data_IF_436806175926
#
_entry.id   IF_436806175926
#
_cell.length_a   1.000
_cell.length_b   1.000
_cell.length_c   1.000
_cell.angle_alpha   90.00
_cell.angle_beta   90.00
_cell.angle_gamma   90.00
#
_symmetry.space_group_name_H-M   'P 1'
#
loop_
_entity.id
_entity.type
_entity.pdbx_description
1 polymer ?
#
# COMPACT_ATOMS: atom_id res chain seq x y z
N UNK A 1 -13.20 -7.51 -11.75
CA UNK A 1 -12.77 -6.04 -11.32
C UNK A 1 -12.27 -5.45 -12.47
N UNK A 2 -11.49 -5.82 -13.79
CA UNK A 2 -11.31 -5.00 -14.87
C UNK A 2 -12.52 -4.09 -15.44
N UNK A 3 -13.81 -4.38 -15.62
CA UNK A 3 -15.05 -4.12 -16.09
C UNK A 3 -15.27 -2.86 -15.17
N UNK A 4 -15.22 -3.24 -13.88
CA UNK A 4 -15.44 -1.52 -12.90
C UNK A 4 -14.18 -0.18 -13.01
N UNK A 5 -13.22 -1.33 -13.51
CA UNK A 5 -11.91 -0.43 -13.02
C UNK A 5 -12.29 0.58 -14.79
N UNK A 6 -12.80 -0.19 -15.48
CA UNK A 6 -12.78 0.37 -17.25
C UNK A 6 -14.14 1.49 -16.95
N UNK A 7 -14.63 1.27 -16.58
CA UNK A 7 -15.87 1.58 -15.99
C UNK A 7 -16.13 3.24 -15.43
N UNK A 8 -15.06 2.94 -14.42
CA UNK A 8 -14.23 3.74 -13.73
C UNK A 8 -13.95 4.87 -14.24
N UNK A 9 -13.03 4.46 -15.18
CA UNK A 9 -11.83 5.29 -16.12
C UNK A 9 -13.16 5.82 -16.83
N UNK A 10 -13.75 5.43 -17.10
CA UNK A 10 -14.72 5.91 -18.44
C UNK A 10 -15.98 6.84 -17.77
N UNK A 11 -16.03 7.17 -16.53
CA UNK A 11 -17.41 7.78 -16.08
C UNK A 11 -16.97 9.14 -16.10
N UNK A 12 -16.06 9.51 -16.51
CA UNK A 12 -15.51 11.52 -16.47
C UNK A 12 -16.53 12.15 -16.65
N UNK A 13 -17.51 11.97 -17.19
CA UNK A 13 -19.08 12.74 -17.76
C UNK A 13 -19.51 13.27 -16.36
N UNK A 14 -19.26 13.54 -15.52
CA UNK A 14 -20.10 13.78 -13.95
C UNK A 14 -19.19 14.95 -13.06
N UNK A 15 -18.27 15.43 -13.53
CA UNK A 15 -17.78 16.33 -12.89
C UNK A 15 -16.55 16.19 -12.06
N UNK A 16 -16.90 14.75 -11.65
CA UNK A 16 -15.50 13.74 -10.94
C UNK A 16 -14.42 13.22 -11.90
N UNK A 17 -13.48 13.73 -11.12
CA UNK A 17 -12.20 12.77 -11.53
C UNK A 17 -12.19 11.36 -10.81
N UNK A 18 -12.27 10.42 -11.67
CA UNK A 18 -11.39 8.84 -10.78
C UNK A 18 -10.41 8.78 -11.19
N UNK A 19 -9.33 8.88 -9.74
CA UNK A 19 -7.97 7.82 -9.84
C UNK A 19 -8.45 6.36 -9.18
N UNK A 20 -7.88 5.76 -9.62
CA UNK A 20 -7.21 4.19 -8.40
C UNK A 20 -6.13 3.69 -8.24
N UNK A 21 -5.46 3.00 -7.38
CA UNK A 21 -4.51 2.54 -7.10
C UNK A 21 -4.65 1.15 -7.34
N UNK A 22 -4.77 0.10 -8.04
CA UNK A 22 -4.44 -1.05 -8.19
C UNK A 22 -3.22 -2.19 -7.81
N UNK A 23 -3.36 -2.78 -6.30
CA UNK A 23 -2.39 -3.81 -5.89
C UNK A 23 -2.73 -5.20 -6.88
N UNK A 24 -1.86 -5.71 -7.65
CA UNK A 24 -1.92 -7.25 -8.17
C UNK A 24 -0.68 -7.77 -7.89
N UNK A 25 -0.89 -9.11 -7.40
CA UNK A 25 0.32 -10.39 -6.79
C UNK A 25 0.68 -10.77 -8.25
N UNK A 26 -0.11 -11.08 -9.19
CA UNK A 26 -0.18 -11.89 -10.21
C UNK A 26 0.07 -10.94 -11.85
N UNK A 27 -0.08 -9.43 -11.54
CA UNK A 27 0.18 -8.86 -12.75
C UNK A 27 -0.49 -8.70 -14.03
N UNK A 28 -1.30 -9.75 -13.90
CA UNK A 28 -2.29 -9.93 -14.99
C UNK A 28 -3.65 -8.80 -15.23
N UNK A 29 -3.89 -8.78 -14.04
CA UNK A 29 -4.85 -7.38 -13.95
C UNK A 29 -4.43 -5.92 -14.39
N UNK A 30 -3.39 -6.04 -13.49
CA UNK A 30 -2.66 -4.68 -14.10
C UNK A 30 -2.12 -4.55 -15.96
N UNK A 31 -1.63 -5.59 -16.14
CA UNK A 31 -1.54 -5.50 -17.96
C UNK A 31 -2.61 -5.69 -18.45
N UNK A 32 -4.09 -6.32 -17.90
CA UNK A 32 -5.41 -6.12 -18.66
C UNK A 32 -5.76 -4.82 -18.70
N UNK A 33 -5.76 -4.18 -17.45
CA UNK A 33 -6.26 -2.45 -17.27
C UNK A 33 -5.58 -1.48 -17.80
N UNK A 34 -3.97 -1.56 -18.01
CA UNK A 34 -3.28 -0.93 -18.94
C UNK A 34 -3.57 -0.98 -20.43
N UNK A 35 -3.87 -2.54 -20.95
CA UNK A 35 -4.04 -2.57 -22.14
C UNK A 35 -5.12 -1.89 -22.36
N UNK A 36 -6.05 -1.62 -22.04
CA UNK A 36 -7.25 -0.90 -22.19
C UNK A 36 -7.61 0.50 -22.24
N UNK A 37 -6.87 1.34 -21.27
CA UNK A 37 -6.65 2.54 -21.23
C UNK A 37 -5.88 3.33 -22.81
N UNK A 38 -7.24 4.15 -22.93
CA UNK A 38 -6.86 5.33 -24.10
C UNK A 38 -5.83 5.88 -24.15
N UNK A 39 -5.06 6.08 -25.46
CA UNK A 39 -4.13 7.03 -25.49
C UNK A 39 -3.90 8.37 -25.20
N UNK A 40 -4.95 9.30 -25.19
CA UNK A 40 -5.85 10.00 -24.81
C UNK A 40 -5.75 10.20 -22.85
N UNK A 41 -6.03 9.37 -22.24
CA UNK A 41 -5.63 9.11 -20.61
C UNK A 41 -4.27 8.43 -20.40
N UNK A 42 -3.90 7.90 -21.56
CA UNK A 42 -2.56 7.07 -20.31
C UNK A 42 -1.54 7.95 -19.86
N UNK A 43 -1.67 9.28 -19.99
CA UNK A 43 -0.85 10.11 -19.69
C UNK A 43 -1.11 10.18 -17.85
N UNK A 44 -1.91 9.94 -17.55
CA UNK A 44 -2.74 9.65 -15.87
C UNK A 44 -2.37 8.42 -15.55
N UNK A 45 -1.91 7.28 -16.58
CA UNK A 45 -1.37 6.17 -15.49
C UNK A 45 0.15 6.22 -15.33
N UNK A 46 0.42 5.67 -13.86
CA UNK A 46 1.77 4.99 -13.60
C UNK A 46 1.66 3.23 -13.15
N UNK A 47 2.41 2.76 -14.36
CA UNK A 47 2.21 1.28 -14.22
C UNK A 47 4.04 1.14 -13.82
N UNK A 48 4.12 0.36 -12.43
CA UNK A 48 5.19 0.03 -11.87
C UNK A 48 5.19 -1.55 -11.85
N UNK A 49 6.33 -1.67 -12.41
CA UNK A 49 6.58 -3.92 -12.23
C UNK A 49 7.33 -3.83 -11.57
N UNK A 50 7.47 -4.18 -9.91
CA UNK A 50 8.40 -4.42 -9.13
C UNK A 50 9.35 -4.77 -9.08
N UNK A 51 9.34 -6.02 -10.08
CA UNK A 51 10.33 -7.19 -10.06
C UNK A 51 11.44 -6.61 -10.70
N UNK A 52 11.29 -5.58 -11.18
CA UNK A 52 12.58 -4.52 -12.45
C UNK A 52 13.06 -3.86 -11.48
N UNK A 53 12.96 -3.61 -10.17
CA UNK A 53 13.70 -2.76 -9.01
C UNK A 53 13.89 -1.42 -9.72
N UNK A 54 13.79 -0.55 -10.82
CA UNK A 54 13.76 0.44 -11.13
C UNK A 54 13.22 1.54 -10.48
N UNK A 55 11.64 1.65 -10.24
CA UNK A 55 11.11 2.51 -9.23
C UNK A 55 12.26 3.05 -7.91
N UNK A 56 12.57 3.91 -7.44
CA UNK A 56 13.10 4.54 -6.57
C UNK A 56 11.74 4.73 -5.49
N UNK A 57 11.98 3.71 -4.14
CA UNK A 57 11.31 3.42 -2.90
C UNK A 57 11.74 3.83 -1.53
N UNK A 58 12.19 4.91 -1.37
CA UNK A 58 12.36 5.49 0.36
C UNK A 58 11.12 5.22 1.14
N UNK A 59 11.04 4.62 1.85
CA UNK A 59 9.84 3.99 2.95
C UNK A 59 9.35 5.49 3.75
N UNK A 60 10.93 6.59 4.20
CA UNK A 60 11.00 7.51 4.86
C UNK A 60 9.93 8.56 3.43
N UNK A 61 10.02 8.92 2.58
CA UNK A 61 10.19 9.74 2.15
C UNK A 61 8.58 9.71 1.75
N UNK A 62 8.01 10.76 2.58
CA UNK A 62 5.92 11.05 2.11
C UNK A 62 6.02 11.78 1.17
N UNK A 63 4.81 12.09 0.57
CA UNK A 63 4.50 13.20 0.22
C UNK A 63 2.91 13.64 0.73
N UNK A 64 3.01 13.28 2.36
CA UNK A 64 1.83 13.96 2.87
C UNK A 64 2.06 14.62 4.17
N UNK A 65 1.58 15.78 4.89
CA UNK A 65 1.97 16.18 6.11
C UNK A 65 1.65 15.22 7.19
N UNK A 66 2.81 14.70 7.59
CA UNK A 66 2.93 13.73 8.91
C UNK A 66 4.74 14.68 10.05
N UNK A 67 4.20 14.14 10.51
CA UNK A 67 5.89 14.36 11.98
C UNK A 67 6.56 13.45 11.71
N UNK A 68 7.73 13.80 12.36
CA UNK A 68 9.05 12.35 12.11
C UNK A 68 8.91 10.91 12.55
N UNK A 69 8.27 11.52 13.69
CA UNK A 69 8.04 9.99 14.86
C UNK A 69 6.51 9.19 14.16
N UNK A 70 5.42 9.91 13.37
CA UNK A 70 4.45 9.37 12.96
C UNK A 70 5.05 8.54 11.73
N UNK A 71 5.72 8.89 11.12
CA UNK A 71 6.44 8.61 9.23
C UNK A 71 7.75 7.27 10.00
N UNK A 72 8.06 7.60 11.37
CA UNK A 72 9.21 6.11 11.52
C UNK A 72 8.19 5.06 12.51
N UNK A 73 7.28 5.21 13.29
CA UNK A 73 6.09 4.63 13.77
C UNK A 73 5.61 3.73 12.29
N UNK A 74 5.00 4.55 11.36
CA UNK A 74 4.71 3.94 10.31
C UNK A 74 5.29 3.13 9.55
N UNK A 75 6.40 3.17 9.44
CA UNK A 75 7.46 2.12 8.87
C UNK A 75 7.93 1.33 10.03
N UNK A 76 8.15 1.31 10.71
CA UNK A 76 8.11 0.20 11.97
C UNK A 76 6.47 -0.67 11.90
N UNK A 77 5.26 -0.03 11.97
CA UNK A 77 4.14 -1.04 11.93
C UNK A 77 4.29 -1.64 10.68
N UNK A 78 4.03 -1.24 9.41
CA UNK A 78 4.37 -1.54 8.14
C UNK A 78 5.32 -3.18 8.45
N UNK A 79 6.50 -2.88 8.50
CA UNK A 79 7.55 -4.18 8.90
C UNK A 79 7.30 -4.89 10.09
N UNK A 80 6.65 -4.40 11.15
CA UNK A 80 5.86 -5.35 11.79
C UNK A 80 5.01 -6.28 11.55
N UNK A 81 4.20 -5.47 10.73
CA UNK A 81 3.05 -6.82 10.20
C UNK A 81 3.23 -7.82 9.13
N UNK A 82 4.85 -7.07 8.49
CA UNK A 82 5.63 -8.44 7.14
C UNK A 82 6.23 -9.49 8.38
N UNK A 83 6.99 -8.72 9.71
CA UNK A 83 7.76 -9.91 10.23
C UNK A 83 7.10 -10.17 11.85
N UNK A 84 5.64 -10.78 11.84
CA UNK A 84 5.01 -10.70 13.32
C UNK A 84 5.38 -11.82 14.19
N UNK A 85 5.94 -12.86 13.60
CA UNK A 85 6.51 -14.13 14.20
C UNK A 85 8.19 -13.30 15.46
N UNK A 86 8.63 -12.30 14.87
CA UNK A 86 10.18 -12.08 15.73
C UNK A 86 10.14 -10.53 15.37
N UNK A 87 9.47 -9.92 15.83
CA UNK A 87 8.83 -8.37 16.35
C UNK A 87 9.04 -8.13 17.67
N UNK A 88 10.20 -7.74 18.49
CA UNK A 88 10.30 -7.08 19.45
C UNK A 88 10.88 -5.82 19.90
N UNK A 89 10.64 -5.24 21.12
CA UNK A 89 11.03 -4.07 21.63
C UNK A 89 11.79 -3.65 21.85
N UNK A 90 13.32 -4.19 21.26
CA UNK A 90 14.74 -3.47 20.64
C UNK A 90 14.06 -3.03 18.95
N UNK A 91 13.52 -3.87 18.13
CA UNK A 91 13.35 -3.64 17.20
C UNK A 91 12.58 -2.11 16.66
N UNK A 92 11.48 -1.88 17.62
CA UNK A 92 10.44 -0.87 17.66
C UNK A 92 11.21 0.34 18.15
N UNK A 93 12.40 0.42 18.82
CA UNK A 93 12.88 1.17 20.03
C UNK A 93 13.87 1.84 18.52
N UNK A 94 14.66 0.55 17.69
CA UNK A 94 15.85 0.72 16.88
C UNK A 94 14.99 1.53 15.28
N UNK A 95 14.11 1.30 15.12
CA UNK A 95 13.01 1.60 13.95
C UNK A 95 12.56 3.40 14.20
N UNK A 96 12.30 3.49 14.93
CA UNK A 96 11.57 4.45 16.03
C UNK A 96 12.74 5.73 16.07
N UNK A 97 13.52 5.53 16.66
CA UNK A 97 14.52 6.02 16.91
C UNK A 97 15.55 6.84 15.83
N UNK A 98 15.60 5.26 15.44
CA UNK A 98 16.96 5.46 14.23
C UNK A 98 16.17 6.16 13.43
N UNK A 99 14.93 6.06 12.72
CA UNK A 99 14.19 6.88 11.33
C UNK A 99 13.90 8.45 11.80
N UNK A 100 13.39 9.04 13.26
CA UNK A 100 13.38 9.85 13.58
C UNK A 100 14.85 10.81 13.64
N UNK A 101 15.92 10.47 13.94
CA UNK A 101 17.63 10.86 13.97
C UNK A 101 18.23 11.36 12.56
N UNK A 102 17.61 10.04 11.87
CA UNK A 102 17.75 9.94 10.19
C UNK A 102 17.11 11.14 9.20
N UNK A 103 15.93 11.14 10.03
CA UNK A 103 14.96 12.49 9.16
C UNK A 103 15.40 13.33 9.51
N UNK A 104 15.85 13.57 10.56
CA UNK A 104 16.27 15.02 11.26
C UNK A 104 17.49 15.42 10.44
N UNK A 105 17.98 14.62 10.41
CA UNK A 105 19.76 15.15 9.28
C UNK A 105 19.69 14.95 7.98
N UNK A 106 18.20 14.60 7.38
CA UNK A 106 17.87 14.55 6.13
C UNK A 106 18.32 13.19 5.46
N UNK A 107 18.95 12.24 6.15
CA UNK A 107 19.05 10.43 5.59
C UNK A 107 18.80 9.52 5.68
N UNK A 108 17.01 9.61 6.48
CA UNK A 108 16.11 8.49 6.14
C UNK A 108 16.14 7.69 5.05
N UNK A 109 16.51 6.44 5.40
CA UNK A 109 16.26 5.05 4.44
C UNK A 109 16.86 3.84 5.16
N UNK A 110 16.39 2.93 4.97
CA UNK A 110 16.21 1.58 5.52
C UNK A 110 18.23 1.43 5.73
N UNK A 111 18.91 1.46 4.43
CA UNK A 111 20.47 1.32 4.51
C UNK A 111 20.96 1.98 5.50
N UNK A 112 20.75 3.52 6.03
CA UNK A 112 20.86 4.24 6.68
C UNK A 112 21.14 3.89 7.69
N UNK A 113 19.67 3.71 8.06
CA UNK A 113 19.41 2.92 9.53
C UNK A 113 20.49 1.54 10.09
N UNK A 114 20.01 0.73 9.00
CA UNK A 114 22.03 -0.20 8.86
C UNK A 114 22.85 0.15 9.31
N UNK A 115 22.83 1.08 8.78
CA UNK A 115 24.60 1.84 9.22
C UNK A 115 24.86 2.33 10.45
N UNK A 116 23.30 3.16 10.88
CA UNK A 116 23.10 4.24 11.87
C UNK A 116 23.38 3.03 13.30
N UNK A 117 23.02 1.43 13.08
CA UNK A 117 23.05 0.44 14.01
C UNK A 117 24.54 -0.27 13.99
N UNK A 118 24.84 -0.18 13.06
CA UNK A 118 26.21 -1.30 12.66
C UNK A 118 27.79 -0.45 12.74
N UNK A 119 27.89 0.69 12.25
CA UNK A 119 28.76 1.20 11.77
C UNK A 119 29.13 2.36 12.66
N UNK A 120 30.04 2.21 13.82
CA UNK A 120 30.64 3.40 14.72
C UNK A 120 30.84 4.63 14.04
N UNK A 121 31.42 4.75 13.26
CA UNK A 121 32.34 5.59 12.77
C UNK A 121 30.90 7.02 11.85
N UNK A 122 30.03 5.85 11.07
CA UNK A 122 28.64 6.65 10.85
C UNK A 122 27.58 7.02 11.54
N UNK A 123 27.50 6.13 12.95
CA UNK A 123 26.28 6.86 14.34
C UNK A 123 27.17 8.13 14.83
N UNK A 124 28.79 7.74 14.99
CA UNK A 124 29.28 9.48 15.32
C UNK A 124 28.97 10.58 14.71
N UNK A 125 28.96 10.32 13.16
CA UNK A 125 28.36 11.53 12.20
C UNK A 125 26.91 11.74 12.36
N UNK A 126 26.37 11.16 13.06
CA UNK A 126 25.01 11.55 13.08
C UNK A 126 25.04 12.22 14.25
N UNK A 127 25.30 11.91 15.63
CA UNK A 127 25.51 12.39 16.51
C UNK A 127 26.20 13.85 16.38
N UNK A 128 26.88 14.06 15.79
CA UNK A 128 27.38 15.15 15.47
C UNK A 128 26.82 16.39 14.99
N UNK A 129 25.46 15.95 14.03
CA UNK A 129 24.79 16.89 13.16
C UNK A 129 22.95 16.85 14.21
N UNK A 130 23.02 15.96 15.21
CA UNK A 130 21.98 16.48 16.09
C UNK A 130 22.05 17.13 16.61
N UNK A 131 21.12 18.24 16.77
CA UNK A 131 20.93 19.82 17.48
C UNK A 131 20.76 19.56 19.29
N UNK A 132 21.68 19.46 19.82
CA UNK A 132 21.35 19.29 21.51
C UNK A 132 21.00 20.40 21.62
N UNK A 133 20.07 21.47 21.58
CA UNK A 133 19.26 22.59 21.78
C UNK A 133 18.02 21.91 22.16
N UNK A 134 17.52 21.17 20.95
CA UNK A 134 16.43 20.36 20.62
C UNK A 134 16.09 19.62 21.52
N UNK A 135 14.93 19.31 22.84
CA UNK A 135 14.83 18.11 23.00
C UNK A 135 14.19 17.16 22.44
N UNK A 136 13.76 16.74 21.17
CA UNK A 136 14.10 15.60 20.82
C UNK A 136 15.16 15.10 20.11
N UNK A 137 16.18 15.72 19.42
CA UNK A 137 17.35 15.51 19.01
C UNK A 137 18.18 15.42 20.08
N UNK A 138 18.37 15.27 21.50
CA UNK A 138 19.17 15.69 22.67
C UNK A 138 18.70 14.25 23.29
N UNK A 139 17.37 13.83 22.81
CA UNK A 139 17.04 12.51 23.79
C UNK A 139 17.83 11.54 22.87
N UNK A 140 17.62 11.84 21.31
CA UNK A 140 17.95 11.02 20.75
C UNK A 140 19.20 11.03 20.39
N UNK A 141 20.30 12.00 20.72
CA UNK A 141 21.85 11.90 21.07
C UNK A 141 22.13 11.09 21.91
N UNK A 142 21.03 11.23 23.04
CA UNK A 142 21.70 10.42 24.29
C UNK A 142 21.66 8.93 24.44
N UNK A 143 20.50 8.63 23.60
CA UNK A 143 19.96 7.16 23.05
C UNK A 143 20.90 6.98 22.47
N UNK A 144 21.78 7.60 21.09
CA UNK A 144 22.38 6.79 20.16
C UNK A 144 24.29 6.84 21.26
N UNK A 145 24.29 8.04 21.57
CA UNK A 145 25.77 8.12 22.56
C UNK A 145 25.89 6.98 23.69
N UNK A 146 24.78 6.40 24.47
CA UNK A 146 24.92 4.84 25.43
C UNK A 146 24.56 3.85 24.17
N UNK A 147 24.38 3.78 23.22
CA UNK A 147 24.63 2.67 21.93
C UNK A 147 25.79 2.91 21.52
N UNK A 148 26.55 3.74 21.38
CA UNK A 148 28.10 4.18 21.07
C UNK A 148 28.98 3.46 21.93
N UNK A 149 28.83 3.64 23.48
CA UNK A 149 29.47 2.88 24.66
C UNK A 149 29.26 1.98 24.89
N UNK A 150 28.21 1.08 24.72
CA UNK A 150 27.86 -0.55 24.83
C UNK A 150 29.57 -1.37 24.39
N UNK A 151 29.49 -2.43 25.31
CA UNK A 151 30.23 -3.56 24.87
C UNK A 151 29.66 -3.96 23.64
N UNK A 152 30.27 -5.24 22.75
CA UNK A 152 29.73 -5.75 21.53
C UNK A 152 28.61 -6.72 21.99
N UNK A 153 28.67 -7.20 22.90
CA UNK A 153 27.55 -8.44 23.81
C UNK A 153 26.35 -7.88 23.77
N UNK A 154 26.71 -6.71 24.49
CA UNK A 154 25.80 -5.48 24.71
C UNK A 154 24.79 -5.21 23.52
N UNK A 155 25.79 -4.67 22.52
CA UNK A 155 25.50 -3.70 21.47
C UNK A 155 24.72 -4.92 20.74
N UNK A 156 25.52 -6.35 20.32
CA UNK A 156 24.83 -7.39 19.93
C UNK A 156 22.89 -7.73 20.42
N UNK A 157 22.53 -7.77 21.53
CA UNK A 157 21.53 -7.84 22.22
C UNK A 157 20.46 -7.04 21.95
N UNK A 158 20.93 -5.68 21.50
CA UNK A 158 20.21 -4.10 21.56
C UNK A 158 19.70 -4.22 19.53
N UNK A 159 20.53 -4.60 18.62
CA UNK A 159 20.81 -4.29 17.33
C UNK A 159 20.53 -5.11 16.74
N UNK A 160 20.91 -6.41 16.70
CA UNK A 160 21.16 -7.87 16.03
C UNK A 160 19.74 -8.23 15.55
N UNK A 161 18.49 -8.34 15.94
CA UNK A 161 17.32 -8.67 15.55
C UNK A 161 16.93 -7.08 14.58
N UNK A 162 17.02 -6.20 14.70
CA UNK A 162 16.69 -5.17 13.29
C UNK A 162 17.85 -5.18 12.26
N UNK A 163 19.08 -5.44 12.55
CA UNK A 163 20.01 -5.85 11.57
C UNK A 163 19.59 -7.18 10.49
N UNK A 164 19.48 -8.06 11.19
CA UNK A 164 19.05 -9.62 10.81
C UNK A 164 17.91 -8.83 9.40
N UNK A 165 16.86 -8.29 10.09
CA UNK A 165 15.81 -8.19 9.17
C UNK A 165 16.59 -7.02 8.39
N UNK A 166 16.50 -5.77 8.73
CA UNK A 166 17.24 -4.95 7.50
C UNK A 166 18.17 -5.88 6.34
N UNK A 167 18.80 -6.70 6.93
CA UNK A 167 19.85 -7.70 5.91
C UNK A 167 19.28 -8.24 4.84
N UNK A 168 17.70 -8.71 5.54
CA UNK A 168 17.17 -9.80 4.15
C UNK A 168 16.46 -8.35 3.38
N UNK A 169 15.97 -7.47 3.43
CA UNK A 169 15.89 -6.24 2.33
C UNK A 169 17.26 -6.07 1.51
N UNK A 170 18.33 -5.82 2.66
CA UNK A 170 19.07 -4.75 1.54
C UNK A 170 20.02 -6.08 0.73
N UNK A 171 19.92 -7.26 0.72
CA UNK A 171 20.40 -8.09 0.07
C UNK A 171 19.85 -8.62 -1.17
N UNK A 172 18.42 -8.17 -1.05
CA UNK A 172 17.63 -8.54 -2.31
C UNK A 172 17.50 -7.84 -3.49
N UNK A 173 18.14 -8.34 -4.52
CA UNK A 173 18.72 -8.04 -6.02
C UNK A 173 17.70 -6.92 -6.18
N UNK A 174 15.86 -7.05 -6.05
CA UNK A 174 15.22 -6.06 -6.36
C UNK A 174 14.81 -4.93 -5.52
N UNK A 175 14.50 -5.26 -3.83
CA UNK A 175 13.79 -4.61 -2.86
C UNK A 175 15.74 -3.41 -2.47
N UNK A 176 16.85 -4.32 -2.47
CA UNK A 176 17.67 -3.56 -1.85
C UNK A 176 17.80 -1.71 -3.01
N UNK A 177 17.97 -2.47 -4.25
CA UNK A 177 18.39 -1.52 -5.18
C UNK A 177 17.01 -0.38 -4.69
N UNK A 178 15.70 -0.58 -5.08
CA UNK A 178 14.94 0.50 -4.79
C UNK A 178 14.70 1.06 -3.09
N UNK A 179 14.48 0.27 -2.68
CA UNK A 179 14.78 1.03 -0.92
C UNK A 179 15.98 2.12 -0.39
N UNK A 180 17.14 1.75 -1.60
CA UNK A 180 18.36 2.92 -1.61
C UNK A 180 18.39 4.16 -2.11
N UNK A 181 16.82 3.91 -2.62
CA UNK A 181 16.55 5.53 -3.18
C UNK A 181 16.77 6.37 -1.88
N UNK A 182 16.68 7.85 -2.34
CA UNK A 182 16.47 8.88 -1.47
C UNK A 182 14.87 9.23 -1.28
N UNK A 183 14.19 9.19 -2.38
CA UNK A 183 13.29 9.29 -2.87
C UNK A 183 11.90 8.24 -2.86
N UNK A 184 10.50 8.20 -3.10
CA UNK A 184 9.42 7.47 -3.02
C UNK A 184 8.53 7.97 -4.34
N UNK A 185 9.34 7.05 -5.47
CA UNK A 185 8.84 7.73 -6.96
C UNK A 185 7.11 7.30 -6.96
N UNK A 186 6.49 7.11 -6.13
CA UNK A 186 5.14 6.62 -5.98
C UNK A 186 4.40 8.01 -5.93
N UNK A 187 4.75 8.39 -4.87
CA UNK A 187 3.73 9.90 -4.63
C UNK A 187 2.28 9.57 -4.30
N UNK A 188 2.24 9.12 -3.23
CA UNK A 188 0.44 8.47 -3.10
C UNK A 188 -0.33 9.27 -3.06
N UNK A 189 -0.19 10.81 -1.92
CA UNK A 189 -1.29 11.68 -2.21
C UNK A 189 -1.06 12.70 -3.57
N UNK A 190 -0.08 12.67 -4.16
CA UNK A 190 -0.17 13.30 -5.15
C UNK A 190 -0.96 12.61 -6.36
N UNK A 191 -0.92 10.95 -6.43
CA UNK A 191 -1.58 10.48 -7.40
C UNK A 191 -3.16 10.46 -7.03
N UNK A 192 -3.25 10.72 -5.97
CA UNK A 192 -4.99 10.82 -5.40
C UNK A 192 -5.11 11.55 -5.84
N UNK A 193 -4.83 12.96 -5.41
CA UNK A 193 -5.24 14.30 -5.87
C UNK A 193 -5.22 14.42 -7.40
N UNK A 194 -4.74 14.45 -8.11
CA UNK A 194 -4.11 14.21 -9.77
C UNK A 194 -5.32 13.20 -10.41
N UNK A 195 -6.12 12.31 -9.45
CA UNK A 195 -6.74 11.71 -10.01
C UNK A 195 -5.97 10.24 -11.00
N UNK A 196 -4.84 10.01 -10.58
CA UNK A 196 -3.71 8.83 -11.38
C UNK A 196 -4.59 7.44 -11.18
N UNK A 197 -4.28 6.86 -12.31
CA UNK A 197 -4.51 5.35 -12.04
C UNK A 197 -2.50 4.48 -11.85
N UNK A 198 -2.58 4.09 -10.65
CA UNK A 198 -1.63 4.03 -10.44
C UNK A 198 -1.32 2.15 -10.01
N UNK A 199 -0.78 1.46 -11.19
CA UNK A 199 -1.02 0.09 -11.25
C UNK A 199 0.18 -0.57 -10.92
N UNK A 200 0.04 -1.45 -9.93
CA UNK A 200 1.45 -1.73 -8.64
C UNK A 200 1.36 -3.37 -8.95
N UNK A 201 2.19 -3.74 -10.21
CA UNK A 201 2.14 -5.19 -10.31
C UNK A 201 3.47 -5.84 -9.63
N UNK A 202 3.00 -6.75 -9.03
CA UNK A 202 3.47 -7.47 -7.92
C UNK A 202 4.61 -9.03 -8.56
N UNK A 203 3.94 -8.91 -10.18
CA UNK A 203 4.09 -10.78 -10.68
C UNK A 203 5.70 -10.52 -10.39
N UNK A 204 6.43 -11.97 -10.12
CA UNK A 204 7.73 -12.29 -10.46
C UNK A 204 8.59 -12.34 -9.40
N UNK A 205 7.66 -11.25 -8.41
CA UNK A 205 8.54 -11.18 -6.86
C UNK A 205 8.21 -12.60 -6.25
N UNK A 206 8.98 -12.73 -5.11
CA UNK A 206 9.15 -13.70 -4.33
C UNK A 206 8.07 -13.58 -3.32
N UNK A 207 6.84 -14.89 -2.60
CA UNK A 207 6.42 -15.03 -1.98
C UNK A 207 6.19 -13.60 -0.57
N UNK A 208 7.88 -13.71 -0.25
CA UNK A 208 8.06 -12.69 0.95
C UNK A 208 7.87 -11.01 0.44
N UNK A 209 8.37 -10.82 -0.63
CA UNK A 209 8.47 -9.04 -1.18
C UNK A 209 7.16 -8.89 -1.51
N UNK A 210 6.22 -9.91 -2.40
CA UNK A 210 5.11 -9.27 -2.96
C UNK A 210 4.04 -9.06 -1.17
N UNK A 211 4.24 -9.60 -0.32
CA UNK A 211 3.66 -9.52 1.17
C UNK A 211 4.47 -8.12 1.60
N UNK A 212 5.59 -8.00 1.79
CA UNK A 212 6.30 -6.64 2.22
C UNK A 212 5.88 -5.43 1.28
N UNK A 213 5.77 -5.67 -0.23
CA UNK A 213 5.60 -4.24 -0.98
C UNK A 213 4.01 -3.98 -1.06
N UNK A 214 3.26 -5.34 -1.58
CA UNK A 214 2.04 -5.15 -1.22
C UNK A 214 1.45 -4.08 0.55
N UNK A 215 2.06 -4.89 1.30
CA UNK A 215 1.31 -4.48 2.53
C UNK A 215 2.20 -2.81 2.81
N UNK A 216 3.17 -2.66 2.51
CA UNK A 216 3.78 -1.31 2.40
C UNK A 216 2.89 -0.02 1.69
N UNK A 217 2.53 -0.76 -0.14
CA UNK A 217 1.76 0.03 -0.82
C UNK A 217 0.26 0.44 -0.15
N UNK A 218 -0.30 -0.40 0.29
CA UNK A 218 -2.13 -0.44 0.90
C UNK A 218 -1.92 0.17 1.92
N UNK A 219 -0.75 0.50 2.95
CA UNK A 219 -0.80 1.38 4.17
C UNK A 219 -0.18 2.54 3.50
N UNK A 220 0.57 2.98 3.17
CA UNK A 220 0.82 3.96 2.48
C UNK A 220 -0.44 4.94 1.26
N UNK A 221 -1.13 4.16 0.44
CA UNK A 221 -2.52 4.58 0.14
C UNK A 221 -3.42 5.05 1.24
N UNK A 222 -3.43 4.09 2.40
CA UNK A 222 -3.96 4.44 3.45
C UNK A 222 -3.54 5.98 4.36
N UNK A 223 -2.45 6.35 4.57
CA UNK A 223 -2.00 7.06 5.04
C UNK A 223 -1.94 8.43 4.26
N UNK A 224 -1.61 8.35 3.36
CA UNK A 224 -2.01 9.33 1.93
C UNK A 224 -3.62 9.64 1.98
N UNK A 225 -4.73 8.11 1.71
CA UNK A 225 -5.96 8.81 2.34
C UNK A 225 -6.30 9.51 3.04
N UNK A 226 -5.83 9.26 4.32
CA UNK A 226 -5.92 10.26 6.11
C UNK A 226 -5.62 11.22 5.90
N UNK A 227 -4.95 11.51 4.79
CA UNK A 227 -4.00 12.64 5.47
C UNK A 227 -4.72 14.06 4.58
N UNK A 228 -5.52 13.48 3.91
CA UNK A 228 -6.76 14.67 3.41
C UNK A 228 -7.36 15.26 4.22
N UNK A 229 -8.01 14.63 5.38
CA UNK A 229 -7.83 15.10 6.52
C UNK A 229 -7.71 16.63 6.41
N UNK A 230 -6.36 17.40 6.36
CA UNK A 230 -5.77 18.42 6.25
C UNK A 230 -6.62 19.28 5.07
N UNK A 231 -7.11 19.07 3.90
CA UNK A 231 -7.99 19.79 3.37
C UNK A 231 -9.23 20.31 3.38
N UNK A 232 -9.47 21.56 3.07
CA UNK A 232 -10.76 22.09 4.16
C UNK A 232 -12.25 21.14 3.38
N UNK A 233 -13.16 21.21 3.81
CA UNK A 233 -14.17 20.12 3.57
C UNK A 233 -14.66 20.96 1.99
N UNK A 234 -14.74 22.24 1.61
CA UNK A 234 -15.18 22.45 0.51
C UNK A 234 -14.34 21.81 -0.69
N UNK A 235 -12.73 22.08 -0.62
CA UNK A 235 -11.99 21.25 -1.58
C UNK A 235 -12.01 20.14 -1.76
N UNK A 236 -12.18 19.52 -0.52
CA UNK A 236 -11.79 17.71 -0.41
C UNK A 236 -13.20 17.42 -1.07
N UNK A 237 -14.09 17.92 -1.15
CA UNK A 237 -15.44 17.48 -2.02
C UNK A 237 -14.87 17.87 -3.43
N UNK A 238 -13.78 18.45 -4.07
CA UNK A 238 -13.83 18.63 -5.41
C UNK A 238 -12.24 18.03 -5.12
N UNK A 239 -11.87 16.84 -4.76
CA UNK A 239 -10.67 16.62 -4.56
C UNK A 239 -11.24 15.16 -5.91
N UNK A 240 -10.27 14.34 -6.62
CA UNK A 240 -11.21 12.92 -7.39
C UNK A 240 -11.00 12.12 -6.22
N UNK A 241 -11.76 11.32 -6.36
CA UNK A 241 -12.15 10.21 -5.70
C UNK A 241 -11.25 8.44 -6.17
N UNK A 242 -10.90 8.24 -5.14
CA UNK A 242 -9.66 7.30 -5.83
C UNK A 242 -9.71 5.67 -4.69
N UNK A 243 -9.97 5.13 -5.91
CA UNK A 243 -9.94 3.64 -4.96
C UNK A 243 -8.74 2.76 -4.92
N UNK A 244 -8.31 2.11 -3.80
CA UNK A 244 -7.54 0.86 -3.83
C UNK A 244 -8.42 -0.31 -3.83
N UNK A 245 -8.08 -0.49 -4.95
CA UNK A 245 -8.03 -2.31 -5.33
C UNK A 245 -6.89 -3.08 -5.13
N UNK A 246 -7.21 -4.27 -4.21
CA UNK A 246 -6.49 -5.08 -4.08
C UNK A 246 -6.74 -6.41 -4.50
N UNK A 247 -6.18 -7.10 -5.75
CA UNK A 247 -6.09 -8.22 -5.96
C UNK A 247 -5.53 -9.74 -5.56
N UNK A 248 -6.22 -10.39 -4.90
CA UNK A 248 -6.13 -11.53 -4.33
C UNK A 248 -6.33 -11.27 -2.91
N UNK A 249 -6.84 -10.22 -2.69
CA UNK A 249 -6.88 -10.03 -1.21
C UNK A 249 -6.41 -10.58 0.04
N UNK A 250 -6.37 -11.77 0.08
CA UNK A 250 -6.18 -12.85 1.35
C UNK A 250 -4.79 -12.74 1.11
N UNK A 251 -3.76 -12.98 0.02
CA UNK A 251 -2.38 -12.52 0.23
C UNK A 251 -1.83 -11.50 0.98
N UNK A 252 -2.26 -10.63 1.33
CA UNK A 252 -2.08 -9.01 1.96
C UNK A 252 -2.62 -9.22 3.33
N UNK A 253 -4.20 -9.80 3.36
CA UNK A 253 -4.94 -9.62 4.49
C UNK A 253 -3.91 -9.55 5.71
N UNK A 254 -3.49 -10.88 6.38
CA UNK A 254 -2.45 -11.14 7.24
C UNK A 254 -1.68 -9.47 8.11
N UNK A 255 -1.37 -9.58 6.67
CA UNK A 255 -0.21 -8.25 7.51
C UNK A 255 -0.53 -6.82 6.89
N UNK A 256 -1.94 -6.71 6.56
CA UNK A 256 -2.87 -5.34 6.42
C UNK A 256 -4.39 -5.14 7.11
N UNK A 257 -4.49 -6.29 7.92
CA UNK A 257 -5.63 -6.13 8.72
C UNK A 257 -6.53 -4.52 9.09
N UNK A 258 -5.45 -3.73 9.98
CA UNK A 258 -5.97 -2.85 10.42
C UNK A 258 -6.36 -1.48 9.44
N UNK A 259 -5.43 -1.45 8.29
CA UNK A 259 -5.50 -0.89 6.54
C UNK A 259 -6.28 -1.11 6.41
N UNK A 260 -7.23 -2.26 6.21
CA UNK A 260 -8.67 -2.57 5.62
C UNK A 260 -9.71 -2.33 6.53
N UNK A 261 -9.16 -2.53 7.70
CA UNK A 261 -10.24 -1.62 8.53
C UNK A 261 -10.75 -0.37 8.93
N UNK A 262 -9.21 0.57 8.45
CA UNK A 262 -9.55 1.93 8.67
C UNK A 262 -10.10 2.07 7.27
N UNK A 263 -9.57 1.60 5.88
CA UNK A 263 -10.20 1.60 4.61
C UNK A 263 -11.84 1.41 4.84
N UNK A 264 -12.39 0.62 5.25
CA UNK A 264 -14.23 0.01 5.49
C UNK A 264 -15.08 0.90 6.24
N UNK A 265 -13.79 1.46 7.28
CA UNK A 265 -14.62 2.56 8.40
C UNK A 265 -14.49 3.92 8.58
N UNK A 266 -13.19 4.47 7.96
CA UNK A 266 -13.09 5.82 7.95
C UNK A 266 -12.66 6.55 6.62
N UNK A 267 -12.48 5.93 5.64
CA UNK A 267 -11.61 6.65 4.76
C UNK A 267 -12.71 6.97 3.39
N UNK A 268 -13.66 6.61 3.68
CA UNK A 268 -15.12 7.16 3.21
C UNK A 268 -14.87 8.34 2.89
N UNK A 269 -14.59 9.45 4.18
CA UNK A 269 -14.71 10.54 4.53
C UNK A 269 -13.84 10.94 3.92
N UNK A 270 -12.68 10.64 3.08
CA UNK A 270 -11.60 11.61 2.87
C UNK A 270 -11.75 10.98 1.05
N UNK A 271 -12.85 10.84 0.29
CA UNK A 271 -13.07 10.77 -0.55
C UNK A 271 -12.14 9.24 -1.62
N UNK A 272 -11.78 7.97 -0.55
CA UNK A 272 -10.61 6.97 -0.60
C UNK A 272 -11.84 5.91 -0.27
N UNK A 273 -11.91 4.90 -1.08
CA UNK A 273 -12.13 3.55 -1.09
C UNK A 273 -11.41 2.20 -0.83
N UNK A 274 -11.53 0.97 -0.86
CA UNK A 274 -11.22 -0.73 -1.30
C UNK A 274 -12.27 -0.88 -1.97
N UNK A 275 -11.63 -1.82 -2.54
CA UNK A 275 -12.19 -3.34 -3.08
C UNK A 275 -11.53 -4.20 -3.62
N UNK A 276 -12.03 -5.32 -2.53
CA UNK A 276 -10.62 -6.99 -2.52
C UNK A 276 -11.53 -7.73 -3.19
N UNK A 277 -10.31 -8.25 -4.04
CA UNK A 277 -10.60 -9.19 -5.12
C UNK A 277 -10.31 -10.72 -3.98
N UNK A 278 -11.12 -11.60 -3.79
CA UNK A 278 -11.01 -13.15 -2.89
C UNK A 278 -11.31 -13.99 -3.90
N UNK A 279 -10.60 -15.10 -3.81
CA UNK A 279 -10.82 -16.22 -4.40
C UNK A 279 -12.31 -17.17 -3.36
N UNK A 280 -12.02 -17.00 -2.60
CA UNK A 280 -12.61 -17.82 -1.00
C UNK A 280 -12.27 -16.58 -0.10
N UNK A 281 -13.49 -17.49 1.16
CA UNK A 281 -13.09 -17.02 2.57
C UNK A 281 -12.54 -17.83 3.56
N UNK A 282 -12.89 -19.40 3.56
CA UNK A 282 -12.49 -20.19 4.62
C UNK A 282 -11.09 -20.75 3.99
N UNK A 283 -9.94 -20.66 5.17
CA UNK A 283 -8.91 -20.99 5.03
C UNK A 283 -8.12 -20.40 4.27
N UNK A 284 -8.57 -19.22 3.68
CA UNK A 284 -7.60 -18.34 3.26
C UNK A 284 -7.87 -16.66 4.14
N UNK A 285 -8.71 -16.22 4.51
CA UNK A 285 -9.21 -15.08 5.44
C UNK A 285 -8.85 -15.39 7.18
N UNK A 286 -8.81 -14.81 7.57
CA UNK A 286 -9.28 -15.07 9.34
C UNK A 286 -10.48 -14.96 9.68
N UNK A 287 -10.99 -15.53 10.61
CA UNK A 287 -12.27 -15.21 10.67
C UNK A 287 -12.32 -13.44 11.68
N UNK A 288 -11.56 -13.12 11.94
CA UNK A 288 -11.91 -12.02 12.67
C UNK A 288 -12.02 -10.43 12.00
N UNK A 289 -11.37 -10.77 10.65
CA UNK A 289 -11.17 -10.06 9.26
C UNK A 289 -12.04 -10.31 8.55
N UNK A 290 -12.91 -11.75 8.17
CA UNK A 290 -14.04 -12.15 7.22
C UNK A 290 -15.06 -11.22 8.19
N UNK A 291 -15.07 -10.99 9.30
CA UNK A 291 -16.19 -10.94 10.46
C UNK A 291 -16.13 -9.47 10.13
N UNK A 292 -15.24 -8.49 10.03
CA UNK A 292 -14.97 -7.19 10.13
C UNK A 292 -15.25 -6.94 8.95
N UNK A 293 -15.10 -7.54 7.59
CA UNK A 293 -15.38 -7.11 5.96
C UNK A 293 -17.09 -7.40 6.00
N UNK A 294 -17.49 -8.01 6.30
CA UNK A 294 -18.96 -8.39 6.41
C UNK A 294 -19.81 -7.21 6.98
N UNK A 295 -19.43 -6.83 8.23
CA UNK A 295 -19.39 -5.78 9.02
C UNK A 295 -19.84 -4.35 8.46
N UNK A 296 -18.38 -4.07 7.96
CA UNK A 296 -18.24 -2.65 7.39
C UNK A 296 -18.22 -2.14 5.68
N UNK A 297 -17.72 -3.74 5.17
CA UNK A 297 -18.54 -2.81 3.61
C UNK A 297 -19.71 -3.13 3.11
N UNK A 298 -20.29 -2.02 2.47
CA UNK A 298 -21.70 -2.02 2.00
C UNK A 298 -22.02 -2.82 1.18
N UNK A 299 -21.03 -2.94 -0.19
CA UNK A 299 -21.04 -3.98 -1.39
C UNK A 299 -20.52 -5.03 -1.52
N UNK A 300 -21.35 -5.78 -1.68
CA UNK A 300 -20.69 -6.96 -1.88
C UNK A 300 -21.06 -8.08 -3.46
N UNK A 301 -20.46 -8.23 -4.13
CA UNK A 301 -20.39 -9.36 -5.37
C UNK A 301 -19.88 -10.43 -4.88
N UNK A 302 -20.87 -11.35 -5.26
CA UNK A 302 -20.32 -13.17 -5.41
C UNK A 302 -20.75 -13.70 -6.39
N UNK A 303 -19.40 -14.12 -6.68
CA UNK A 303 -19.09 -14.50 -8.17
C UNK A 303 -19.35 -16.11 -8.07
N UNK A 304 -19.33 -17.12 -8.92
CA UNK A 304 -18.96 -18.80 -8.73
C UNK A 304 -18.28 -19.00 -7.41
N UNK A 305 -18.65 -19.47 -6.24
CA UNK A 305 -18.03 -19.64 -5.38
C UNK A 305 -17.62 -21.62 -5.32
N UNK A 306 -16.50 -22.15 -5.35
CA UNK A 306 -16.07 -23.45 -5.19
C UNK A 306 -15.68 -24.42 -4.07
N UNK A 307 -16.53 -23.11 -2.95
CA UNK A 307 -16.75 -24.41 -1.76
C UNK A 307 -18.07 -23.87 -1.06
N UNK A 308 -18.69 -24.78 0.13
CA UNK A 308 -20.14 -25.06 0.02
C UNK A 308 -19.87 -24.15 1.05
N UNK A 309 -19.13 -24.52 2.15
CA UNK A 309 -18.59 -23.85 3.62
C UNK A 309 -18.73 -21.84 3.11
N UNK A 310 -17.99 -21.25 1.84
CA UNK A 310 -18.10 -20.19 1.40
C UNK A 310 -19.26 -19.32 1.09
N UNK A 311 -20.20 -20.35 0.51
CA UNK A 311 -21.52 -20.29 0.17
C UNK A 311 -22.59 -19.60 1.29
N UNK A 312 -22.28 -20.90 2.06
CA UNK A 312 -23.17 -21.00 3.43
C UNK A 312 -22.91 -18.73 4.60
N UNK A 313 -21.21 -18.59 4.38
CA UNK A 313 -20.80 -17.97 4.95
C UNK A 313 -21.60 -16.60 4.34
N UNK A 314 -21.48 -16.73 2.67
CA UNK A 314 -22.17 -15.44 1.90
C UNK A 314 -23.29 -15.55 1.77
N UNK A 315 -24.23 -16.49 2.04
CA UNK A 315 -25.97 -16.25 1.99
C UNK A 315 -25.76 -15.96 3.21
N UNK A 316 -25.57 -16.35 4.94
CA UNK A 316 -25.57 -15.72 5.73
C UNK A 316 -25.56 -14.45 6.12
N UNK A 317 -24.30 -13.39 5.06
CA UNK A 317 -24.25 -12.65 5.14
C UNK A 317 -24.94 -11.66 4.28
N UNK A 318 -25.71 -12.09 2.94
CA UNK A 318 -26.28 -11.88 2.18
C UNK A 318 -27.60 -11.85 2.43
N UNK A 319 -28.30 -12.21 3.25
CA UNK A 319 -29.50 -12.94 3.67
C UNK A 319 -30.77 -12.65 2.51
N UNK A 320 -31.57 -13.79 2.27
CA UNK A 320 -32.46 -13.69 1.33
C UNK A 320 -33.31 -14.82 1.12
N UNK A 321 -34.82 -14.71 1.12
CA UNK A 321 -35.79 -15.29 0.84
C UNK A 321 -35.98 -16.66 -0.08
N UNK A 322 -35.32 -16.27 -1.25
CA UNK A 322 -35.17 -16.68 -2.81
C UNK A 322 -33.70 -17.67 -2.57
N UNK A 323 -32.82 -16.78 -1.90
CA UNK A 323 -31.24 -17.79 -2.54
C UNK A 323 -31.36 -18.70 -1.42
N UNK A 324 -30.82 -19.97 -2.05
CA UNK A 324 -29.91 -20.65 -0.82
C UNK A 324 -28.09 -20.83 -1.27
N UNK A 325 -27.45 -21.96 -0.27
CA UNK A 325 -26.23 -21.64 -0.40
C UNK A 325 -25.47 -22.87 -2.01
N UNK A 326 -26.70 -22.78 -2.57
CA UNK A 326 -26.62 -24.02 -3.84
C UNK A 326 -26.37 -22.99 -4.88
N UNK A 327 -26.99 -21.78 -4.65
CA UNK A 327 -27.06 -21.00 -5.88
C UNK A 327 -26.10 -19.84 -6.12
N UNK A 328 -25.11 -20.03 -4.94
CA UNK A 328 -23.79 -19.11 -5.01
C UNK A 328 -22.99 -20.25 -5.37
N UNK A 329 -23.06 -21.38 -5.64
CA UNK A 329 -22.31 -22.69 -6.41
C UNK A 329 -22.70 -22.40 -7.94
N UNK A 330 -23.63 -22.85 -7.94
CA UNK A 330 -24.17 -22.92 -9.68
C UNK A 330 -25.01 -21.86 -10.18
N UNK A 331 -24.05 -21.04 -9.98
CA UNK A 331 -24.46 -19.27 -10.64
C UNK A 331 -23.17 -19.32 -12.12
N UNK A 332 -24.21 -18.88 -13.18
CA UNK A 332 -23.36 -19.11 -14.66
C UNK A 332 -22.39 -17.91 -14.33
N UNK A 333 -21.50 -18.57 -15.38
CA UNK A 333 -20.60 -17.89 -15.69
C UNK A 333 -20.60 -16.26 -16.32
N UNK A 334 -19.88 -15.31 -16.05
CA UNK A 334 -20.29 -14.22 -15.81
C UNK A 334 -21.77 -13.56 -15.15
N UNK A 335 -22.06 -14.13 -14.54
CA UNK A 335 -23.16 -13.34 -13.34
C UNK A 335 -22.45 -13.77 -12.47
N UNK A 336 -23.33 -12.59 -11.26
CA UNK A 336 -22.75 -12.72 -9.90
C UNK A 336 -24.47 -12.31 -9.05
N UNK A 337 -24.02 -12.45 -7.51
CA UNK A 337 -24.99 -12.09 -6.84
C UNK A 337 -24.61 -10.85 -6.46
N UNK A 338 -25.66 -9.67 -6.08
CA UNK A 338 -24.80 -8.54 -6.03
C UNK A 338 -25.18 -7.81 -4.71
N UNK A 339 -25.06 -7.44 -2.83
CA UNK A 339 -26.06 -6.94 -2.34
C UNK A 339 -25.16 -5.31 -2.62
N UNK A 340 -26.09 -3.99 -2.15
CA UNK A 340 -25.31 -2.60 -2.08
C UNK A 340 -25.94 -2.23 -0.95
N UNK A 341 -25.49 -1.15 -0.69
CA UNK A 341 -25.88 -0.28 -0.02
C UNK A 341 -26.25 1.22 -0.50
N UNK A 342 -27.16 1.50 -0.43
CA UNK A 342 -27.94 2.76 -1.43
C UNK A 342 -28.33 3.66 -0.71
N UNK A 343 -27.60 5.06 -0.08
CA UNK A 343 -27.96 5.77 0.98
C UNK A 343 -27.67 4.91 2.16
N UNK A 344 -28.81 4.71 3.44
CA UNK A 344 -28.06 4.08 4.61
C UNK A 344 -29.20 2.74 4.80
N UNK A 345 -29.62 2.47 3.15
CA UNK A 345 -30.86 0.82 3.58
C UNK A 345 -29.81 -0.07 2.91
N UNK A 346 -29.79 -1.39 2.92
CA UNK A 346 -29.26 -2.37 2.24
C UNK A 346 -30.15 -2.87 1.29
N UNK A 347 -29.78 -3.14 0.04
CA UNK A 347 -30.86 -3.89 -0.87
C UNK A 347 -31.00 -5.18 -0.70
N UNK A 348 -32.27 -5.75 -1.21
CA UNK A 348 -32.07 -7.45 -1.40
C UNK A 348 -31.13 -7.66 -2.38
N UNK A 349 -30.17 -9.32 -1.89
CA UNK A 349 -29.28 -10.19 -3.35
C UNK A 349 -30.20 -9.99 -4.22
N UNK A 350 -29.68 -9.43 -5.44
CA UNK A 350 -30.00 -9.32 -6.68
C UNK A 350 -29.23 -9.94 -7.84
N UNK A 351 -29.58 -10.79 -8.63
CA UNK A 351 -28.71 -11.44 -9.96
C UNK A 351 -28.17 -9.74 -10.54
N UNK A 352 -27.24 -9.97 -10.90
CA UNK A 352 -26.37 -8.94 -11.71
C UNK A 352 -25.64 -9.82 -13.12
N UNK A 353 -25.46 -9.33 -14.37
CA UNK A 353 -24.65 -10.21 -15.58
C UNK A 353 -23.94 -9.07 -15.88
N UNK A 354 -22.60 -10.00 -15.90
CA UNK A 354 -21.25 -8.69 -15.58
C UNK A 354 -21.46 -8.65 -17.40
N UNK A 355 -20.92 -7.23 -18.29
CA UNK A 355 -20.34 -7.34 -19.49
C UNK A 355 -18.78 -7.94 -19.76
N UNK A 356 -19.36 -8.39 -21.10
CA UNK A 356 -17.91 -8.43 -21.37
C UNK A 356 -16.46 -7.57 -21.38
N UNK A 357 -15.19 -8.31 -20.82
CA UNK A 357 -14.35 -6.64 -21.12
C UNK A 357 -14.56 -5.85 -22.28
N UNK A 358 -14.29 -4.90 -22.69
CA UNK A 358 -13.80 -4.23 -24.28
C UNK A 358 -12.43 -4.85 -24.77
N UNK A 359 -11.97 -4.39 -25.58
CA UNK A 359 -11.33 -4.97 -26.26
C UNK A 359 -9.70 -4.49 -25.89
N UNK A 360 -8.59 -5.47 -25.31
CA UNK A 360 -7.44 -5.04 -25.28
C UNK A 360 -6.18 -4.28 -26.39
N UNK A 361 -7.10 -3.10 -26.88
CA UNK A 361 -6.04 -2.57 -27.92
C UNK A 361 -4.78 -1.98 -27.69
N UNK A 362 -4.24 -1.84 -26.66
CA UNK A 362 -3.06 -0.71 -26.18
C UNK A 362 -2.08 -1.21 -25.67
N UNK A 363 -1.96 -2.87 -25.94
CA UNK A 363 -0.83 -3.46 -25.08
C UNK A 363 0.56 -3.07 -25.57
N UNK A 364 0.53 -2.57 -26.69
CA UNK A 364 1.61 -1.77 -27.24
C UNK A 364 2.33 -0.66 -26.45
N UNK A 365 1.69 0.02 -25.97
CA UNK A 365 1.71 1.36 -24.88
C UNK A 365 2.28 1.12 -23.70
N UNK A 366 1.83 -0.20 -22.97
CA UNK A 366 2.46 -0.39 -21.98
C UNK A 366 4.17 -0.02 -21.44
N UNK A 367 5.05 -0.83 -22.11
CA UNK A 367 6.57 0.00 -22.08
C UNK A 367 6.62 1.05 -21.76
N UNK A 368 5.69 2.26 -22.84
CA UNK A 368 6.16 3.53 -22.64
C UNK A 368 5.32 4.01 -21.45
N UNK A 369 4.33 3.61 -21.10
CA UNK A 369 3.84 4.10 -19.77
C UNK A 369 4.77 3.59 -18.43
N UNK A 370 5.09 2.13 -18.64
CA UNK A 370 6.37 2.27 -17.55
C UNK A 370 7.72 3.31 -17.78
N UNK A 371 8.40 3.44 -18.46
CA UNK A 371 8.96 4.59 -19.07
C UNK A 371 8.55 5.36 -17.97
N UNK A 372 8.10 6.51 -18.84
CA UNK A 372 7.68 7.39 -18.35
C UNK A 372 7.24 7.76 -16.82
N UNK A 373 6.61 6.39 -16.21
CA UNK A 373 6.52 6.55 -14.65
C UNK A 373 8.14 6.21 -13.98
N UNK A 374 9.05 5.63 -14.60
CA UNK A 374 10.29 5.66 -13.98
C UNK A 374 11.05 7.32 -13.94
N UNK A 375 10.69 7.65 -15.65
CA UNK A 375 11.28 8.66 -16.02
C UNK A 375 11.04 10.54 -14.84
N UNK A 376 9.62 9.88 -14.63
CA UNK A 376 9.02 11.31 -14.14
C UNK A 376 9.92 10.87 -12.24
N UNK A 377 9.66 9.92 -11.81
CA UNK A 377 10.56 9.36 -10.59
C UNK A 377 11.69 9.83 -10.20
N UNK A 378 12.70 9.28 -11.30
CA UNK A 378 13.71 9.59 -11.15
C UNK A 378 14.47 11.17 -11.38
N UNK A 379 13.34 11.85 -12.13
CA UNK A 379 13.72 13.41 -12.23
C UNK A 379 13.25 13.85 -10.81
N UNK A 380 12.37 13.11 -10.01
CA UNK A 380 12.20 13.77 -8.19
C UNK A 380 13.83 13.17 -7.56
N UNK A 381 14.41 12.07 -7.89
CA UNK A 381 15.09 11.42 -7.54
C UNK A 381 16.46 12.20 -7.11
N UNK A 382 16.47 12.84 -8.78
CA UNK A 382 17.79 13.45 -9.37
C UNK A 382 17.55 14.90 -8.48
N UNK A 383 16.56 15.89 -8.43
CA UNK A 383 16.41 16.57 -7.50
C UNK A 383 17.13 16.48 -6.35
N UNK A 384 16.56 15.63 -5.68
CA UNK A 384 16.61 15.43 -4.32
C UNK A 384 18.16 15.36 -4.23
N UNK A 385 19.18 14.78 -4.87
CA UNK A 385 20.20 14.42 -4.64
C UNK A 385 21.08 15.84 -4.99
N UNK A 386 20.51 16.63 -6.08
CA UNK A 386 21.34 18.55 -6.04
C UNK A 386 21.05 19.16 -4.50
N UNK A 387 20.12 18.84 -3.70
CA UNK A 387 19.58 19.76 -2.96
C UNK A 387 20.53 19.43 -1.42
N UNK A 388 21.04 18.33 -1.14
CA UNK A 388 21.75 17.42 -0.21
C UNK A 388 23.58 18.24 -0.65
N UNK A 389 23.68 18.26 -1.34
CA UNK A 389 25.04 18.99 -2.10
C UNK A 389 25.11 20.23 -2.10
N UNK A 390 24.51 21.27 -1.49
CA UNK A 390 24.88 22.42 -1.05
C UNK A 390 24.65 22.76 0.13
#
# INVERSE_FOLDING_TARGET
MYNLVEDLINLDGAGNAIGGTVIDPHGDLCQDIAARIPPEKQHLVRYIKFSEGEIPFNVYDVDFTASEDKIAQTVADVLKRTWKDFWGPNIDDNFLNGGIALQRIGEASLPNLQRLLSDPDYRESVLERLNREDPIENDLYLYFSNLQGLQDRELQQKTNSTLNKLRKITLSGVLGKMLRAQTNGLRFRESMDQGRITLLNLSELTSDEKKLIGSMCLTFAELAGKSRADTPAAERDQLPYHFVMVDEAPTLMEHSTDAIESFASELRKYKTSIILGMQGLKGQVPSEVSDAIFRNFGTFVSLRLGNPEDAQAVNRSMPSEVLKDSDYLNIEPFHGYMRMQVANERTRPFLLRMKAPGAALYERSIPEMKKRTIDEAMEHERKRFLTFRI
#
